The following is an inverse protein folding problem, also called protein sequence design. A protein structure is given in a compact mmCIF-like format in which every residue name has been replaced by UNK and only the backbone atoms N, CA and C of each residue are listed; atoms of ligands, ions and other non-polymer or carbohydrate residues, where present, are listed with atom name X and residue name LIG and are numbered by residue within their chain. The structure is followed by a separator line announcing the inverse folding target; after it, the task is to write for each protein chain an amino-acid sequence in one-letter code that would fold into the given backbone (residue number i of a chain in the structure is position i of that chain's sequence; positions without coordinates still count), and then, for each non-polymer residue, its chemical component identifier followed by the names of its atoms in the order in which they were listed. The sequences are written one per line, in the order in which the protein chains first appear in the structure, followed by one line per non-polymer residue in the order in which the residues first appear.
data_IF_816675780490
#
_entry.id   IF_816675780490
#
_cell.length_a   1.000
_cell.length_b   1.000
_cell.length_c   1.000
_cell.angle_alpha   90.00
_cell.angle_beta   90.00
_cell.angle_gamma   90.00
#
_symmetry.space_group_name_H-M   'P 1'
#
loop_
_entity.id
_entity.type
_entity.pdbx_description
1 polymer ?
#
# COMPACT_ATOMS: atom_id res chain seq x y z
N UNK A 1 -29.06 -25.28 -46.83
CA UNK A 1 -28.40 -25.62 -45.56
C UNK A 1 -27.68 -24.00 -45.20
N UNK A 2 -28.38 -23.51 -44.69
CA UNK A 2 -28.13 -21.54 -44.39
C UNK A 2 -27.18 -22.07 -42.95
N UNK A 3 -25.79 -21.63 -43.06
CA UNK A 3 -25.31 -21.57 -42.03
C UNK A 3 -25.58 -20.75 -41.33
N UNK A 4 -26.00 -20.71 -39.89
CA UNK A 4 -25.89 -19.72 -39.18
C UNK A 4 -24.50 -18.93 -38.75
N UNK A 5 -24.81 -17.43 -39.08
CA UNK A 5 -23.70 -16.86 -38.73
C UNK A 5 -23.13 -17.42 -37.23
N UNK A 6 -21.99 -17.72 -37.26
CA UNK A 6 -21.44 -17.65 -35.30
C UNK A 6 -20.77 -16.25 -35.34
N UNK A 7 -22.18 -15.39 -34.62
CA UNK A 7 -21.37 -14.37 -33.75
C UNK A 7 -20.59 -14.77 -32.91
N UNK A 8 -18.95 -13.64 -33.00
CA UNK A 8 -17.76 -14.01 -33.17
C UNK A 8 -18.08 -13.18 -31.61
N UNK A 9 -18.71 -13.22 -30.02
CA UNK A 9 -19.05 -13.17 -29.19
C UNK A 9 -17.11 -12.80 -28.63
N UNK A 10 -16.98 -11.34 -29.21
CA UNK A 10 -15.38 -11.22 -28.67
C UNK A 10 -15.11 -11.30 -27.26
N UNK A 11 -14.23 -12.23 -26.60
CA UNK A 11 -13.99 -12.73 -25.60
C UNK A 11 -14.10 -11.11 -24.36
N UNK A 12 -15.03 -11.35 -23.33
CA UNK A 12 -14.78 -10.58 -22.67
C UNK A 12 -14.27 -10.46 -21.78
N UNK A 13 -13.70 -9.65 -21.01
CA UNK A 13 -12.86 -9.96 -20.13
C UNK A 13 -13.71 -10.78 -19.32
N UNK A 14 -13.06 -11.81 -18.22
CA UNK A 14 -14.05 -12.61 -17.30
C UNK A 14 -13.85 -12.21 -15.94
N UNK A 15 -12.46 -11.60 -15.95
CA UNK A 15 -11.82 -10.95 -14.68
C UNK A 15 -11.42 -9.37 -14.68
N UNK A 16 -12.12 -8.46 -13.31
CA UNK A 16 -11.69 -7.61 -12.91
C UNK A 16 -11.94 -7.15 -11.84
N UNK A 17 -10.94 -6.11 -11.43
CA UNK A 17 -10.72 -5.87 -9.66
C UNK A 17 -10.69 -4.30 -10.01
N UNK A 18 -11.43 -3.62 -8.59
CA UNK A 18 -10.93 -2.43 -8.44
C UNK A 18 -10.97 -2.21 -6.66
N UNK A 19 -9.12 -1.54 -7.07
CA UNK A 19 -8.92 -1.44 -5.24
C UNK A 19 -9.24 0.31 -5.10
N UNK A 20 -10.16 0.30 -4.00
CA UNK A 20 -10.02 1.88 -3.30
C UNK A 20 -9.00 1.57 -2.17
N UNK A 21 -7.97 2.58 -2.49
CA UNK A 21 -6.70 2.85 -1.41
C UNK A 21 -7.10 4.08 -0.91
N UNK A 22 -7.64 4.45 0.52
CA UNK A 22 -7.92 5.45 0.51
C UNK A 22 -8.76 6.20 -0.07
N UNK A 23 -8.49 7.45 -0.25
CA UNK A 23 -9.34 8.53 -1.36
C UNK A 23 -9.06 7.93 -2.44
N UNK A 24 -7.97 7.11 -3.38
CA UNK A 24 -7.17 6.87 -4.19
C UNK A 24 -8.45 5.49 -4.45
N UNK A 25 -8.59 5.34 -6.08
CA UNK A 25 -9.41 4.13 -6.64
C UNK A 25 -8.65 3.80 -8.25
N UNK A 26 -8.27 2.50 -7.70
CA UNK A 26 -7.50 1.68 -8.90
C UNK A 26 -8.41 0.85 -9.68
N UNK A 27 -8.76 0.77 -11.20
CA UNK A 27 -9.80 -0.36 -12.09
C UNK A 27 -8.21 -1.16 -12.52
N UNK A 28 -7.96 -2.71 -12.97
CA UNK A 28 -7.62 -3.70 -13.39
C UNK A 28 -8.49 -4.36 -14.10
N UNK A 29 -8.36 -4.44 -15.48
CA UNK A 29 -9.01 -4.96 -16.00
C UNK A 29 -8.18 -6.07 -16.90
N UNK A 30 -8.14 -7.67 -16.77
CA UNK A 30 -7.80 -8.47 -17.32
C UNK A 30 -7.33 -8.07 -18.85
N UNK A 31 -6.34 -7.92 -19.23
CA UNK A 31 -5.85 -7.53 -20.84
C UNK A 31 -6.29 -9.21 -21.67
N UNK A 32 -6.42 -9.05 -22.85
CA UNK A 32 -7.27 -10.02 -23.85
C UNK A 32 -6.74 -11.38 -23.37
N UNK A 33 -6.43 -12.08 -22.68
CA UNK A 33 -6.04 -13.22 -22.32
C UNK A 33 -7.00 -14.03 -23.24
N UNK A 34 -6.42 -15.47 -23.53
CA UNK A 34 -6.87 -16.35 -24.20
C UNK A 34 -7.38 -17.30 -23.40
N UNK A 35 -7.34 -17.50 -22.03
CA UNK A 35 -7.87 -18.39 -21.00
C UNK A 35 -8.01 -17.62 -19.87
N UNK A 36 -9.04 -18.31 -18.89
CA UNK A 36 -9.26 -17.14 -17.50
C UNK A 36 -8.16 -17.94 -16.55
N UNK A 37 -6.61 -18.81 -16.65
CA UNK A 37 -6.09 -18.57 -16.26
C UNK A 37 -4.97 -17.63 -16.29
N UNK A 38 -4.46 -17.27 -17.55
CA UNK A 38 -3.67 -16.45 -18.10
C UNK A 38 -4.89 -14.90 -17.53
N UNK A 39 -5.53 -14.28 -17.98
CA UNK A 39 -6.05 -13.11 -17.13
C UNK A 39 -6.08 -13.01 -15.98
N UNK A 40 -6.04 -14.15 -14.99
CA UNK A 40 -6.10 -14.06 -14.01
C UNK A 40 -4.06 -13.63 -13.31
N UNK A 41 -3.48 -14.42 -13.80
CA UNK A 41 -1.62 -13.87 -13.68
C UNK A 41 -1.74 -12.35 -13.93
N UNK A 42 -2.15 -11.82 -15.12
CA UNK A 42 -2.23 -10.53 -15.05
C UNK A 42 -2.69 -9.68 -14.17
N UNK A 43 -4.27 -10.11 -14.36
CA UNK A 43 -4.53 -9.19 -12.76
C UNK A 43 -4.12 -9.52 -12.03
N UNK A 44 -3.38 -10.51 -11.23
CA UNK A 44 -2.11 -10.74 -10.38
C UNK A 44 -1.53 -9.70 -10.56
N UNK A 45 -0.06 -9.57 -11.30
CA UNK A 45 1.16 -9.01 -11.53
C UNK A 45 0.73 -7.31 -11.77
N UNK A 46 -0.46 -6.92 -12.17
CA UNK A 46 -1.34 -5.67 -12.12
C UNK A 46 -1.60 -5.22 -10.71
N UNK A 47 -2.68 -5.79 -10.38
CA UNK A 47 -2.89 -5.38 -9.14
C UNK A 47 -1.43 -5.61 -7.73
N UNK A 48 -0.75 -6.36 -8.04
CA UNK A 48 0.60 -6.11 -7.56
C UNK A 48 1.56 -4.89 -7.43
N UNK A 49 1.15 -4.24 -8.92
CA UNK A 49 2.26 -3.42 -9.42
C UNK A 49 1.60 -1.87 -8.68
N UNK A 50 0.26 -1.80 -8.96
CA UNK A 50 -0.84 -0.56 -8.21
C UNK A 50 -0.27 -0.96 -6.87
N UNK A 51 -0.39 -1.94 -5.65
CA UNK A 51 -0.21 -2.16 -4.52
C UNK A 51 1.17 -1.70 -4.06
N UNK A 52 2.51 -1.89 -5.00
CA UNK A 52 3.89 -1.82 -4.44
C UNK A 52 4.13 -0.02 -4.84
N UNK A 53 3.14 0.56 -5.64
CA UNK A 53 3.65 1.78 -6.09
C UNK A 53 2.85 2.78 -5.10
N UNK A 54 1.60 2.13 -4.65
CA UNK A 54 0.71 3.02 -3.49
C UNK A 54 1.52 2.93 -2.20
N UNK A 55 2.21 1.38 -1.52
CA UNK A 55 2.81 1.77 -0.39
C UNK A 55 3.87 2.46 -0.74
N UNK A 56 4.99 2.01 -2.11
CA UNK A 56 6.35 2.90 -2.31
C UNK A 56 5.61 4.83 -1.78
N UNK A 57 4.96 4.94 -2.33
CA UNK A 57 4.92 6.21 -2.44
C UNK A 57 4.40 6.77 -1.06
N UNK A 58 3.45 6.56 -0.52
CA UNK A 58 2.66 6.84 0.68
C UNK A 58 3.77 6.26 2.31
N UNK A 59 4.40 5.61 2.07
CA UNK A 59 5.44 5.12 3.13
C UNK A 59 6.79 5.34 3.07
N UNK A 60 7.44 5.98 2.32
CA UNK A 60 8.58 7.16 2.46
C UNK A 60 8.90 7.37 3.36
N UNK A 61 9.85 6.92 4.46
CA UNK A 61 10.35 7.20 5.88
C UNK A 61 10.25 8.90 5.52
N UNK A 62 9.70 9.45 6.19
CA UNK A 62 9.93 10.70 6.46
C UNK A 62 11.36 11.08 7.01
N UNK A 63 11.94 12.04 6.28
CA UNK A 63 13.50 12.12 6.51
C UNK A 63 13.84 12.80 7.74
N UNK A 64 14.17 11.65 9.07
CA UNK A 64 14.51 11.95 9.85
C UNK A 64 15.58 12.15 10.21
N UNK A 65 15.31 13.09 10.80
CA UNK A 65 17.28 13.97 11.17
C UNK A 65 17.61 13.07 11.94
N UNK A 66 18.62 12.51 11.29
CA UNK A 66 19.49 11.63 12.13
C UNK A 66 19.86 12.79 13.46
N UNK A 67 19.03 12.50 14.68
CA UNK A 67 19.66 13.41 16.10
C UNK A 67 20.92 12.76 16.30
N UNK A 68 21.88 14.76 15.51
CA UNK A 68 23.41 14.36 15.47
C UNK A 68 23.77 14.13 17.06
N UNK A 69 24.10 12.93 17.60
CA UNK A 69 24.61 12.78 18.61
C UNK A 69 25.73 14.09 19.08
N UNK A 70 25.91 14.66 18.92
CA UNK A 70 26.64 16.08 19.26
C UNK A 70 27.27 15.52 20.86
N UNK A 71 27.74 14.82 21.03
CA UNK A 71 28.51 14.41 22.21
C UNK A 71 28.79 15.44 23.27
N UNK A 72 27.62 15.48 24.64
CA UNK A 72 27.76 15.90 25.58
C UNK A 72 28.25 15.22 26.62
N UNK A 73 29.57 15.32 27.50
CA UNK A 73 30.48 14.86 27.90
C UNK A 73 29.96 14.10 29.04
N UNK A 74 31.54 12.74 29.27
CA UNK A 74 31.90 12.03 29.94
C UNK A 74 31.41 12.73 31.52
N UNK A 75 30.28 12.60 32.52
CA UNK A 75 31.21 12.86 33.87
C UNK A 75 30.30 11.14 34.69
N UNK A 76 30.62 10.59 35.09
CA UNK A 76 30.55 9.98 36.40
C UNK A 76 29.30 8.97 36.78
N UNK A 77 29.21 7.86 37.19
CA UNK A 77 28.83 7.21 38.39
C UNK A 77 27.10 7.73 38.75
N UNK A 78 26.11 7.34 39.26
CA UNK A 78 25.47 6.08 39.86
C UNK A 78 24.38 6.01 39.84
N UNK A 79 24.19 4.90 40.95
CA UNK A 79 22.86 3.76 41.13
C UNK A 79 21.34 4.62 40.98
N UNK A 80 20.30 3.91 40.38
CA UNK A 80 19.00 3.51 40.82
C UNK A 80 17.73 4.59 41.08
N UNK A 81 17.20 5.31 40.58
CA UNK A 81 16.23 6.57 40.66
C UNK A 81 14.68 6.13 39.43
N UNK A 82 14.32 5.28 40.08
CA UNK A 82 13.00 5.37 39.86
C UNK A 82 12.02 6.23 38.98
N UNK A 83 11.50 5.76 37.80
CA UNK A 83 10.57 6.55 37.08
C UNK A 83 9.22 6.53 37.54
N UNK A 84 8.91 8.27 38.05
CA UNK A 84 7.26 7.98 38.22
C UNK A 84 6.73 8.54 36.60
N UNK A 85 4.92 8.07 37.07
CA UNK A 85 4.02 8.24 36.10
C UNK A 85 4.12 9.13 35.53
N UNK A 86 3.91 9.08 33.71
CA UNK A 86 4.09 9.91 33.06
C UNK A 86 2.32 10.91 33.48
N UNK A 87 2.65 11.45 33.57
CA UNK A 87 1.34 12.94 34.38
C UNK A 87 0.59 13.20 32.77
N UNK A 88 0.10 12.73 31.96
CA UNK A 88 -1.31 13.62 30.90
C UNK A 88 -1.70 14.66 31.31
N UNK A 89 -1.13 15.85 31.11
CA UNK A 89 -1.71 17.11 31.10
C UNK A 89 -2.97 17.52 30.03
N UNK A 90 -4.14 17.26 30.62
CA UNK A 90 -5.32 17.28 29.63
C UNK A 90 -5.16 18.97 29.25
N UNK A 91 -5.47 19.21 27.75
CA UNK A 91 -5.15 20.70 27.26
C UNK A 91 -6.69 20.89 27.46
N UNK A 92 -7.20 21.86 27.90
CA UNK A 92 -8.66 22.24 27.63
C UNK A 92 -8.78 23.31 26.27
N UNK A 93 -9.51 22.84 25.45
CA UNK A 93 -10.11 24.10 24.25
C UNK A 93 -10.78 25.01 24.87
N UNK A 94 -10.47 26.27 24.26
CA UNK A 94 -11.09 27.61 24.55
C UNK A 94 -12.58 27.34 23.42
#
# INVERSE_FOLDING_TARGET
METESCDAVLPRPQVNATFRLGAESYSVKATNGSSLSEQLVNLKEQSMAVLKDFITKHNVPQDVPDESLEASSDDDDDEDAKKPQVKSKKTKFT
#
